data_IF_619406836900
#
_entry.id   IF_619406836900
#
_cell.length_a   1.000
_cell.length_b   1.000
_cell.length_c   1.000
_cell.angle_alpha   90.00
_cell.angle_beta   90.00
_cell.angle_gamma   90.00
#
_symmetry.space_group_name_H-M   'P 1'
#
loop_
_entity.id
_entity.type
_entity.pdbx_description
1 polymer ?
#
# COMPACT_ATOMS: atom_id res chain seq x y z
N UNK A 1 1.38 4.34 23.77
CA UNK A 1 1.78 2.68 23.39
C UNK A 1 2.13 3.13 22.30
N UNK A 2 3.15 3.38 21.75
CA UNK A 2 3.75 3.51 20.33
C UNK A 2 3.76 1.98 19.68
N UNK A 3 3.32 1.76 18.26
CA UNK A 3 2.90 0.51 17.68
C UNK A 3 4.38 0.70 17.19
N UNK A 4 4.61 -1.12 17.56
CA UNK A 4 5.94 -1.02 17.06
C UNK A 4 5.79 -1.78 15.38
N UNK A 5 6.81 -0.75 14.73
CA UNK A 5 7.09 -0.64 13.27
C UNK A 5 7.21 -2.49 13.07
N UNK A 6 7.19 -2.72 11.55
CA UNK A 6 7.24 -4.31 10.99
C UNK A 6 8.21 -4.26 11.08
N UNK A 7 9.05 -5.64 11.23
CA UNK A 7 11.02 -5.76 11.48
C UNK A 7 10.89 -7.01 10.99
N UNK A 8 12.06 -6.87 9.99
CA UNK A 8 12.29 -8.08 9.37
C UNK A 8 13.63 -8.50 10.00
N UNK A 9 13.60 -9.57 11.01
CA UNK A 9 14.51 -10.27 11.46
C UNK A 9 15.40 -11.03 10.89
N UNK A 10 15.05 -11.18 9.56
CA UNK A 10 15.91 -12.00 8.53
C UNK A 10 17.08 -10.49 7.86
N UNK A 11 16.56 -9.79 7.97
CA UNK A 11 17.59 -8.78 7.29
C UNK A 11 18.32 -8.28 8.04
N UNK A 12 17.98 -8.46 9.27
CA UNK A 12 18.62 -7.79 10.51
C UNK A 12 20.03 -8.72 10.67
N UNK A 13 19.47 -10.01 10.80
CA UNK A 13 20.72 -11.36 10.88
C UNK A 13 21.44 -11.18 9.85
N UNK A 14 20.94 -11.09 8.94
CA UNK A 14 22.03 -11.24 7.43
C UNK A 14 22.83 -10.26 7.35
N UNK A 15 22.40 -8.77 7.25
CA UNK A 15 23.37 -7.42 7.84
C UNK A 15 24.51 -7.53 8.88
N UNK A 16 23.94 -8.23 10.18
CA UNK A 16 24.87 -8.70 11.35
C UNK A 16 25.79 -9.47 10.72
N UNK A 17 25.24 -10.74 10.03
CA UNK A 17 26.37 -11.48 9.61
C UNK A 17 27.47 -11.13 8.88
N UNK A 18 27.20 -10.64 7.87
CA UNK A 18 27.79 -9.86 7.00
C UNK A 18 29.16 -9.08 7.36
N UNK A 19 28.39 -7.92 8.62
CA UNK A 19 29.51 -7.56 8.99
C UNK A 19 30.48 -8.27 10.38
N UNK A 20 29.95 -9.63 10.23
CA UNK A 20 31.00 -10.68 10.99
C UNK A 20 31.07 -10.36 12.44
N UNK A 21 29.53 -9.70 12.93
CA UNK A 21 29.04 -9.36 14.65
C UNK A 21 28.80 -10.05 15.19
N UNK A 22 28.83 -10.00 16.36
CA UNK A 22 27.99 -10.57 17.18
C UNK A 22 26.72 -9.76 18.08
N UNK A 23 25.95 -10.47 18.12
CA UNK A 23 24.53 -9.91 18.99
C UNK A 23 25.22 -9.06 19.96
N UNK A 24 26.29 -9.58 20.90
CA UNK A 24 26.94 -8.64 21.53
C UNK A 24 27.73 -7.31 21.32
N UNK A 25 28.38 -7.51 19.44
CA UNK A 25 28.95 -6.40 19.26
C UNK A 25 27.92 -5.34 18.87
N UNK A 26 26.70 -5.49 18.41
CA UNK A 26 25.55 -4.60 18.28
C UNK A 26 24.77 -4.36 19.50
N UNK A 27 24.93 -4.51 20.42
CA UNK A 27 24.26 -4.39 21.81
C UNK A 27 25.10 -3.64 22.37
N UNK A 28 26.46 -3.38 22.29
CA UNK A 28 27.43 -2.85 22.57
C UNK A 28 27.65 -0.93 21.70
N UNK A 29 27.33 -1.56 20.34
CA UNK A 29 26.67 -0.15 18.81
C UNK A 29 25.72 0.70 19.66
N UNK A 30 24.80 -0.13 19.97
CA UNK A 30 23.61 0.50 20.02
C UNK A 30 23.69 1.06 21.17
N UNK A 31 24.44 0.80 22.76
CA UNK A 31 24.80 1.63 23.38
C UNK A 31 25.78 3.27 23.60
N UNK A 32 26.46 2.63 22.61
CA UNK A 32 27.93 3.44 22.14
C UNK A 32 27.31 4.49 21.78
N UNK A 33 26.73 4.48 20.33
CA UNK A 33 26.65 5.43 19.76
C UNK A 33 25.07 6.32 19.75
N UNK A 34 23.96 5.69 20.60
CA UNK A 34 22.72 6.05 20.91
C UNK A 34 22.49 5.87 22.25
N UNK A 35 23.31 5.57 23.19
CA UNK A 35 22.68 5.67 24.74
C UNK A 35 21.74 4.21 25.37
N UNK A 36 21.71 3.54 24.07
CA UNK A 36 20.31 2.31 24.42
C UNK A 36 21.16 0.88 24.91
N UNK A 37 20.54 0.72 26.03
CA UNK A 37 21.40 -0.70 26.81
C UNK A 37 20.65 -1.57 26.81
N UNK A 38 20.57 -2.11 25.20
CA UNK A 38 19.71 -3.66 25.09
C UNK A 38 20.56 -4.74 25.11
N UNK A 39 19.95 -6.12 25.90
CA UNK A 39 20.81 -7.64 26.01
C UNK A 39 20.98 -7.57 24.68
N UNK A 40 21.97 -8.35 24.70
CA UNK A 40 22.63 -9.17 23.41
C UNK A 40 21.50 -10.59 23.01
N UNK A 41 20.64 -10.71 24.26
CA UNK A 41 19.86 -11.81 24.23
C UNK A 41 18.54 -11.13 23.58
N UNK A 42 18.26 -10.35 23.47
CA UNK A 42 17.63 -9.57 23.30
C UNK A 42 17.38 -9.00 21.91
N UNK A 43 18.81 -8.72 21.12
CA UNK A 43 19.08 -8.82 19.81
C UNK A 43 18.54 -10.13 19.21
N UNK A 44 19.02 -11.24 19.72
CA UNK A 44 18.97 -12.83 19.53
C UNK A 44 17.52 -13.05 19.43
N UNK A 45 16.45 -12.75 20.14
CA UNK A 45 15.37 -12.73 20.16
C UNK A 45 14.40 -12.09 19.07
N UNK A 46 14.91 -10.45 19.20
CA UNK A 46 14.59 -10.17 17.67
C UNK A 46 15.24 -10.98 16.14
N UNK A 47 16.40 -11.59 16.13
CA UNK A 47 16.38 -12.00 14.97
C UNK A 47 15.65 -13.28 14.70
N UNK A 48 15.40 -13.88 15.62
CA UNK A 48 14.44 -14.91 15.75
C UNK A 48 12.56 -14.68 15.68
N UNK A 49 12.94 -13.73 15.65
CA UNK A 49 11.48 -13.09 15.37
C UNK A 49 10.30 -13.39 16.38
N UNK A 50 10.96 -13.69 17.99
CA UNK A 50 9.90 -13.72 19.09
C UNK A 50 10.03 -12.63 19.82
N UNK A 51 10.65 -11.55 19.55
CA UNK A 51 10.03 -10.11 19.91
C UNK A 51 10.43 -9.32 18.73
N UNK A 52 10.22 -7.71 19.09
CA UNK A 52 10.67 -6.77 17.46
C UNK A 52 10.95 -5.49 18.25
N UNK A 53 11.72 -5.03 17.67
CA UNK A 53 12.13 -3.42 18.47
C UNK A 53 11.34 -2.27 18.34
N UNK A 54 11.17 -1.39 19.23
CA UNK A 54 10.19 -0.04 19.27
C UNK A 54 10.60 0.66 18.21
N UNK A 55 10.59 1.94 17.76
CA UNK A 55 11.23 2.68 16.56
C UNK A 55 12.26 3.35 16.80
N UNK A 56 12.83 3.91 17.94
CA UNK A 56 14.15 4.39 19.36
C UNK A 56 14.87 2.89 19.09
N UNK A 57 14.56 1.66 18.99
CA UNK A 57 15.36 0.69 19.46
C UNK A 57 15.30 0.43 17.78
N UNK A 58 14.70 0.01 16.83
CA UNK A 58 15.08 -0.04 15.49
C UNK A 58 16.25 0.87 14.95
N UNK A 59 15.75 2.58 15.09
CA UNK A 59 16.73 3.44 14.28
C UNK A 59 18.05 3.20 14.61
N UNK A 60 18.47 2.62 16.48
CA UNK A 60 19.63 2.60 16.74
C UNK A 60 20.14 1.19 16.49
N UNK A 61 19.33 -0.02 16.15
CA UNK A 61 20.08 -1.30 15.22
C UNK A 61 20.73 -0.98 14.33
N UNK A 62 19.71 0.21 13.13
CA UNK A 62 20.19 0.69 11.93
C UNK A 62 21.41 0.95 12.07
N UNK A 63 21.60 2.26 13.08
CA UNK A 63 22.57 2.71 13.21
C UNK A 63 23.70 1.99 13.67
N UNK A 64 23.79 1.05 14.74
CA UNK A 64 24.45 -0.35 14.92
C UNK A 64 24.98 -1.30 13.87
N UNK A 65 24.68 -1.13 12.45
CA UNK A 65 23.90 -2.55 11.74
C UNK A 65 24.59 -1.88 10.53
N UNK A 66 24.93 -0.34 10.48
CA UNK A 66 25.53 0.74 9.34
C UNK A 66 24.52 0.76 8.49
N UNK A 67 22.84 0.68 7.96
CA UNK A 67 22.05 0.21 7.49
C UNK A 67 20.96 1.45 7.26
N UNK A 68 20.09 1.88 6.68
CA UNK A 68 18.87 2.65 6.97
C UNK A 68 17.92 2.10 7.67
N UNK A 69 17.22 2.76 8.55
CA UNK A 69 16.13 2.29 9.34
C UNK A 69 14.95 1.27 8.39
N UNK A 70 15.08 1.76 7.07
CA UNK A 70 14.12 1.43 6.06
C UNK A 70 14.43 -0.10 5.58
N UNK A 71 16.04 -0.57 5.53
CA UNK A 71 16.40 -2.17 5.58
C UNK A 71 16.36 -3.10 6.71
N UNK A 72 15.82 -2.58 7.80
CA UNK A 72 15.19 -3.52 8.70
C UNK A 72 13.64 -3.59 8.81
N UNK A 73 13.13 -3.15 8.38
CA UNK A 73 11.27 -3.13 8.12
C UNK A 73 10.76 -4.20 7.20
N UNK A 74 9.91 -4.65 7.69
CA UNK A 74 8.84 -5.49 7.24
C UNK A 74 7.95 -5.08 6.22
N UNK A 75 7.25 -5.37 5.79
CA UNK A 75 6.17 -4.67 4.50
C UNK A 75 5.51 -3.66 4.90
N UNK A 76 5.60 -2.22 5.02
CA UNK A 76 5.02 -1.25 5.93
C UNK A 76 3.04 -1.21 5.35
N UNK A 77 2.89 -0.71 6.39
CA UNK A 77 1.19 -0.57 6.09
C UNK A 77 0.65 0.55 6.75
N UNK A 78 1.61 1.87 7.26
CA UNK A 78 1.09 2.84 7.44
C UNK A 78 1.93 3.96 6.69
N UNK A 79 1.57 5.12 6.84
CA UNK A 79 2.19 6.18 6.07
C UNK A 79 3.60 6.43 6.72
N UNK A 80 3.74 6.33 8.63
CA UNK A 80 4.93 6.45 8.75
C UNK A 80 6.23 5.57 8.42
N UNK A 81 5.88 3.94 8.40
CA UNK A 81 6.33 3.25 7.75
C UNK A 81 7.09 3.13 6.23
N UNK A 82 5.99 3.67 5.29
CA UNK A 82 6.66 3.92 4.15
C UNK A 82 7.64 5.08 4.18
N UNK A 83 7.13 6.13 4.95
CA UNK A 83 8.46 7.25 5.20
C UNK A 83 9.57 6.69 5.60
N UNK A 84 9.76 5.97 6.73
CA UNK A 84 10.90 5.40 6.90
C UNK A 84 11.76 4.41 6.29
N UNK A 85 10.80 3.66 5.58
CA UNK A 85 11.51 3.03 4.28
C UNK A 85 11.87 3.50 3.09
N UNK A 86 11.44 4.99 2.89
CA UNK A 86 12.43 5.68 2.07
C UNK A 86 13.69 6.39 2.54
N UNK A 87 13.63 6.54 4.05
CA UNK A 87 14.77 7.32 5.20
C UNK A 87 14.02 9.11 4.53
N UNK A 88 13.15 9.67 4.20
CA UNK A 88 12.47 10.81 4.23
C UNK A 88 12.46 11.39 5.46
N UNK A 89 12.52 12.54 5.49
CA UNK A 89 12.18 13.61 6.86
C UNK A 89 10.54 13.58 6.91
N UNK A 90 9.92 13.55 8.14
CA UNK A 90 8.87 14.13 7.90
C UNK A 90 8.34 15.64 7.68
N UNK A 91 9.50 16.54 7.91
CA UNK A 91 9.55 18.10 7.77
C UNK A 91 9.33 18.07 6.20
N UNK A 92 10.07 17.24 5.75
CA UNK A 92 10.75 17.24 3.97
C UNK A 92 9.52 16.71 3.04
N UNK A 93 8.86 14.94 3.52
CA UNK A 93 7.50 15.08 3.35
C UNK A 93 6.21 15.97 3.58
N UNK A 94 6.06 16.62 4.51
CA UNK A 94 4.94 17.56 4.60
C UNK A 94 5.09 19.25 3.81
N UNK A 95 6.93 19.22 3.38
CA UNK A 95 7.12 20.68 2.66
C UNK A 95 6.29 20.02 0.96
N UNK A 96 6.84 18.63 0.62
CA UNK A 96 6.80 18.51 -0.82
C UNK A 96 5.71 18.13 -1.05
N UNK A 97 4.44 17.88 -0.28
CA UNK A 97 3.30 17.80 -0.17
C UNK A 97 2.92 19.21 -0.54
N UNK A 98 3.25 20.24 0.24
CA UNK A 98 2.91 21.57 0.55
C UNK A 98 1.71 21.37 1.77
N UNK A 99 2.18 20.74 2.68
CA UNK A 99 0.88 20.64 4.26
C UNK A 99 1.92 20.88 5.19
N UNK A 100 1.42 21.72 6.16
CA UNK A 100 2.03 21.98 7.35
C UNK A 100 3.06 20.71 8.29
N UNK A 101 4.10 21.03 8.35
CA UNK A 101 4.45 19.61 9.57
C UNK A 101 3.54 18.92 10.63
N UNK A 102 2.79 19.78 11.37
CA UNK A 102 2.47 19.23 12.63
C UNK A 102 0.58 18.60 11.82
N UNK A 103 0.37 19.38 10.79
CA UNK A 103 -0.52 18.44 10.42
C UNK A 103 -0.31 17.02 9.12
N UNK A 104 1.04 17.01 8.77
CA UNK A 104 1.54 15.90 8.48
C UNK A 104 1.64 14.76 9.44
N UNK A 105 2.55 15.24 10.48
CA UNK A 105 2.27 14.11 11.97
C UNK A 105 1.16 13.73 12.32
N UNK A 106 0.18 14.32 12.77
CA UNK A 106 -1.04 14.06 12.55
C UNK A 106 -1.27 12.91 11.82
N UNK A 107 -1.59 12.94 10.38
CA UNK A 107 -1.97 12.50 9.85
C UNK A 107 -1.50 10.85 9.41
N UNK A 108 0.15 11.18 10.16
CA UNK A 108 0.60 9.41 10.25
C UNK A 108 0.53 9.24 11.50
N UNK A 109 0.33 10.01 12.51
CA UNK A 109 -0.31 9.27 13.82
C UNK A 109 -1.51 8.78 14.16
N UNK A 110 -2.66 9.40 13.04
CA UNK A 110 -3.99 9.07 13.07
C UNK A 110 -4.39 7.99 12.24
N UNK A 111 -3.66 7.99 10.93
CA UNK A 111 -3.60 6.92 9.80
C UNK A 111 -4.71 7.55 9.17
N UNK A 112 -5.39 9.04 8.85
CA UNK A 112 -6.23 9.46 8.61
C UNK A 112 -6.15 10.93 7.62
N UNK A 113 -6.07 10.31 6.53
CA UNK A 113 -5.91 11.63 5.44
C UNK A 113 -6.57 12.59 5.34
N UNK A 114 -6.22 14.02 5.97
CA UNK A 114 -6.99 15.32 5.88
C UNK A 114 -6.40 16.54 4.45
N UNK A 115 -5.60 15.72 4.03
CA UNK A 115 -5.25 17.15 2.62
C UNK A 115 -6.05 16.85 1.63
N UNK A 116 -5.54 17.92 0.38
CA UNK A 116 -6.60 17.35 -0.78
C UNK A 116 -5.84 16.71 -1.81
N UNK A 117 -6.65 16.29 -2.61
CA UNK A 117 -7.07 15.25 -4.25
C UNK A 117 -4.85 15.57 -4.36
N UNK A 118 -4.64 16.86 -4.75
CA UNK A 118 -3.33 16.92 -5.35
C UNK A 118 -2.18 16.69 -4.30
N UNK A 119 -2.32 16.86 -3.18
CA UNK A 119 -1.34 16.64 -2.31
C UNK A 119 -1.31 15.13 -1.96
N UNK A 120 -2.46 14.17 -1.73
CA UNK A 120 -2.78 13.10 -2.03
C UNK A 120 -1.69 12.34 -3.59
N UNK A 121 -1.62 12.70 -4.55
CA UNK A 121 -0.89 12.72 -5.80
C UNK A 121 0.33 12.88 -5.44
N UNK A 122 0.89 14.21 -4.87
CA UNK A 122 2.26 14.23 -4.52
C UNK A 122 3.07 13.27 -3.61
N UNK A 123 2.04 13.08 -2.45
CA UNK A 123 2.36 11.95 -1.81
C UNK A 123 3.16 10.82 -2.38
N UNK A 124 1.84 10.02 -3.51
CA UNK A 124 2.09 8.72 -3.89
C UNK A 124 3.35 9.14 -4.42
N UNK A 125 3.75 9.60 -5.10
CA UNK A 125 4.88 9.70 -5.73
C UNK A 125 5.86 10.00 -4.73
N UNK A 126 6.13 10.89 -4.12
CA UNK A 126 6.92 11.45 -2.84
C UNK A 126 7.43 9.52 -2.19
N UNK A 127 6.55 8.89 -1.86
CA UNK A 127 6.81 7.99 -1.12
C UNK A 127 6.69 6.80 -2.11
N UNK A 128 6.69 6.69 -3.33
CA UNK A 128 6.27 5.95 -3.97
C UNK A 128 5.94 4.80 -4.13
N UNK A 129 4.62 5.24 -3.77
CA UNK A 129 2.99 3.84 -3.46
C UNK A 129 2.30 3.74 -4.23
N UNK A 130 2.35 1.78 -4.64
CA UNK A 130 1.36 1.63 -5.30
C UNK A 130 0.01 2.56 -5.11
N UNK A 131 -0.45 2.04 -6.43
CA UNK A 131 -1.64 2.61 -6.60
C UNK A 131 -2.88 1.93 -5.89
N UNK A 132 -2.76 0.88 -5.24
CA UNK A 132 -3.61 0.10 -4.39
C UNK A 132 -3.51 0.69 -2.83
N UNK A 133 -1.88 0.62 -2.69
CA UNK A 133 -1.23 1.15 -1.56
C UNK A 133 -1.91 2.88 -0.85
N UNK A 134 -2.02 3.55 -2.37
CA UNK A 134 -2.42 5.09 -2.14
C UNK A 134 -3.81 5.08 -1.61
N UNK A 135 -4.41 4.31 -2.40
CA UNK A 135 -6.26 4.75 -2.26
C UNK A 135 -6.40 3.78 -1.02
N UNK A 136 -5.70 2.86 -0.76
CA UNK A 136 -6.01 2.20 1.35
C UNK A 136 -5.44 3.15 2.00
N UNK A 137 -4.02 3.25 2.06
CA UNK A 137 -3.98 4.63 2.79
C UNK A 137 -4.06 6.16 2.93
N UNK A 138 -5.11 6.87 1.78
CA UNK A 138 -5.73 7.71 2.15
C UNK A 138 -7.17 7.29 2.34
N UNK A 139 -7.59 6.20 2.78
CA UNK A 139 -9.17 5.95 3.15
C UNK A 139 -10.38 5.74 1.63
N UNK A 140 -9.69 5.94 0.46
CA UNK A 140 -10.80 6.35 -0.38
C UNK A 140 -11.07 4.76 -1.13
N UNK A 141 -11.25 3.68 -0.64
CA UNK A 141 -11.46 2.52 -1.56
C UNK A 141 -12.94 2.53 -1.65
N UNK A 142 -13.72 3.04 -0.69
CA UNK A 142 -15.38 3.15 -0.96
C UNK A 142 -15.62 4.01 -2.13
N UNK A 143 -14.77 5.20 -2.60
CA UNK A 143 -15.24 5.82 -3.26
C UNK A 143 -14.39 5.31 -4.39
N UNK A 144 -13.58 4.71 -4.67
CA UNK A 144 -13.29 4.28 -5.92
C UNK A 144 -14.38 3.18 -6.20
N UNK A 145 -14.30 2.15 -5.28
CA UNK A 145 -15.43 0.59 -5.49
C UNK A 145 -16.68 1.52 -5.97
N UNK A 146 -16.99 2.43 -5.36
CA UNK A 146 -18.44 3.53 -5.97
C UNK A 146 -18.06 3.72 -7.41
N UNK A 147 -17.43 4.47 -8.13
CA UNK A 147 -17.27 4.37 -9.25
C UNK A 147 -16.91 3.66 -10.06
N UNK A 148 -16.19 2.57 -9.85
CA UNK A 148 -15.60 1.15 -10.60
C UNK A 148 -16.99 0.72 -10.89
N UNK A 149 -17.99 0.14 -10.03
CA UNK A 149 -19.22 -0.32 -10.25
C UNK A 149 -20.21 0.28 -11.05
N UNK A 150 -19.98 2.07 -10.89
CA UNK A 150 -20.88 2.62 -11.90
C UNK A 150 -19.91 2.32 -13.53
N UNK A 151 -19.21 2.57 -13.41
CA UNK A 151 -18.68 2.40 -14.55
C UNK A 151 -18.74 0.99 -15.83
N UNK A 152 -18.82 -0.42 -14.55
CA UNK A 152 -18.78 -1.48 -14.80
C UNK A 152 -20.37 -1.67 -15.81
N UNK A 153 -21.32 -0.61 -15.02
CA UNK A 153 -22.74 -1.18 -14.99
C UNK A 153 -23.09 -0.45 -15.92
N UNK A 154 -22.63 1.03 -16.38
CA UNK A 154 -23.18 2.18 -17.31
C UNK A 154 -22.38 2.79 -18.31
N UNK A 155 -22.25 3.60 -18.18
CA UNK A 155 -21.39 4.35 -19.17
C UNK A 155 -19.87 4.42 -18.89
N UNK A 156 -19.17 3.77 -19.23
CA UNK A 156 -17.37 3.69 -18.49
C UNK A 156 -16.99 5.51 -18.78
N UNK A 157 -16.98 5.59 -19.61
CA UNK A 157 -15.99 6.94 -20.17
C UNK A 157 -16.72 7.95 -18.80
N UNK A 158 -17.94 8.55 -18.95
CA UNK A 158 -17.83 9.37 -17.33
C UNK A 158 -17.11 9.40 -16.31
N UNK A 159 -16.16 7.63 -15.96
CA UNK A 159 -16.12 7.58 -14.26
C UNK A 159 -14.42 7.42 -15.00
N UNK A 160 -13.58 7.68 -16.15
CA UNK A 160 -12.25 7.85 -16.29
C UNK A 160 -11.41 9.26 -15.20
N UNK A 161 -12.26 10.21 -15.66
CA UNK A 161 -11.77 11.64 -14.86
C UNK A 161 -11.89 11.58 -13.51
N UNK A 162 -12.92 11.10 -13.44
CA UNK A 162 -13.26 10.49 -11.33
C UNK A 162 -12.35 9.51 -10.83
N UNK A 163 -11.77 8.30 -11.93
CA UNK A 163 -11.12 7.64 -11.10
C UNK A 163 -9.49 7.61 -11.76
N UNK A 164 -9.28 8.31 -12.65
CA UNK A 164 -7.77 8.95 -12.88
C UNK A 164 -7.32 10.01 -11.94
N UNK A 165 -8.26 11.11 -11.35
CA UNK A 165 -8.46 11.83 -9.90
C UNK A 165 -7.61 11.52 -8.80
N UNK A 166 -8.27 10.12 -8.17
CA UNK A 166 -8.28 8.79 -7.51
C UNK A 166 -6.80 8.83 -7.45
N UNK A 167 -6.28 8.30 -9.24
CA UNK A 167 -5.20 6.98 -9.18
C UNK A 167 -4.18 7.88 -10.02
N UNK A 168 -4.01 9.12 -9.43
CA UNK A 168 -2.80 10.28 -10.36
C UNK A 168 -1.99 9.59 -10.97
N UNK A 169 -1.01 9.22 -10.16
CA UNK A 169 0.49 7.95 -10.80
C UNK A 169 0.03 6.89 -11.98
N UNK A 170 -1.36 7.36 -12.39
CA UNK A 170 -1.74 5.74 -13.21
C UNK A 170 -1.86 7.16 -14.59
N UNK A 171 -1.44 6.70 -15.70
CA UNK A 171 -1.60 6.87 -17.14
C UNK A 171 -3.35 7.25 -17.35
N UNK A 172 -3.37 8.12 -18.23
CA UNK A 172 -5.13 8.43 -18.18
C UNK A 172 -5.68 6.89 -19.44
N UNK A 173 -4.89 6.95 -20.77
CA UNK A 173 -5.14 5.60 -21.30
C UNK A 173 -5.19 4.49 -20.85
N UNK A 174 -4.28 4.15 -19.68
CA UNK A 174 -4.55 2.70 -18.60
C UNK A 174 -6.00 2.92 -18.12
N UNK A 175 -6.38 3.96 -17.37
CA UNK A 175 -7.04 4.09 -16.84
C UNK A 175 -8.71 3.73 -17.77
N UNK A 176 -8.58 4.28 -19.21
CA UNK A 176 -9.53 4.30 -19.99
C UNK A 176 -9.95 2.65 -20.49
N UNK A 177 -8.77 1.75 -20.30
CA UNK A 177 -8.83 0.88 -21.05
C UNK A 177 -9.27 -0.18 -19.73
N UNK A 178 -8.51 -0.31 -18.69
CA UNK A 178 -9.12 -1.03 -18.17
C UNK A 178 -10.60 -0.43 -17.74
N UNK A 179 -11.04 0.61 -17.43
CA UNK A 179 -12.65 0.62 -17.55
C UNK A 179 -13.57 0.22 -18.43
N UNK A 180 -12.90 0.30 -19.55
CA UNK A 180 -13.25 -0.50 -20.62
C UNK A 180 -13.62 -1.86 -20.93
N UNK A 181 -12.73 -2.82 -20.31
CA UNK A 181 -12.38 -4.11 -19.88
C UNK A 181 -13.32 -4.25 -19.24
N UNK A 182 -13.79 -3.37 -17.67
CA UNK A 182 -14.59 -3.82 -16.90
C UNK A 182 -15.93 -4.30 -17.32
N UNK A 183 -16.31 -2.58 -18.21
CA UNK A 183 -17.67 -2.53 -18.57
C UNK A 183 -17.93 -3.63 -19.77
N UNK A 184 -17.15 -4.21 -20.47
CA UNK A 184 -17.17 -5.10 -21.74
C UNK A 184 -17.12 -6.81 -20.91
N UNK A 185 -16.52 -6.99 -19.82
CA UNK A 185 -16.89 -7.82 -19.04
C UNK A 185 -18.09 -8.02 -18.11
N UNK A 186 -18.58 -7.49 -17.96
CA UNK A 186 -19.99 -7.26 -17.41
C UNK A 186 -20.98 -7.61 -18.09
N UNK A 187 -20.83 -6.96 -19.13
CA UNK A 187 -21.76 -6.66 -20.15
C UNK A 187 -22.07 -8.51 -20.78
N UNK A 188 -20.67 -9.04 -21.05
CA UNK A 188 -20.36 -10.08 -21.53
C UNK A 188 -21.50 -11.30 -20.35
N UNK A 189 -21.43 -11.07 -19.10
CA UNK A 189 -21.69 -12.21 -18.33
C UNK A 189 -23.05 -11.91 -18.01
N UNK A 190 -23.43 -10.13 -18.05
CA UNK A 190 -24.95 -10.24 -17.85
C UNK A 190 -25.81 -9.98 -18.90
N UNK A 191 -25.10 -10.37 -20.20
CA UNK A 191 -25.72 -10.74 -21.63
C UNK A 191 -25.45 -11.83 -22.38
N UNK A 192 -24.69 -12.80 -21.58
CA UNK A 192 -24.83 -14.08 -21.87
C UNK A 192 -25.90 -14.73 -21.54
N UNK A 193 -26.50 -14.25 -20.57
CA UNK A 193 -28.31 -14.81 -20.14
C UNK A 193 -29.26 -14.34 -21.42
N UNK A 194 -28.98 -13.54 -22.52
CA UNK A 194 -30.43 -13.57 -22.83
C UNK A 194 -29.99 -14.17 -24.43
N UNK A 195 -28.81 -14.36 -24.93
CA UNK A 195 -28.73 -15.47 -25.98
C UNK A 195 -29.25 -16.83 -25.41
N UNK A 196 -29.09 -17.10 -24.65
CA UNK A 196 -29.89 -19.03 -23.74
C UNK A 196 -31.30 -18.74 -23.68
N UNK A 197 -31.58 -17.68 -22.99
CA UNK A 197 -33.14 -17.70 -23.23
C UNK A 197 -34.54 -18.19 -23.96
N UNK A 198 -33.49 -18.41 -25.11
CA UNK A 198 -34.26 -19.20 -26.50
C UNK A 198 -34.64 -20.57 -25.86
N UNK A 199 -34.02 -21.31 -24.62
CA UNK A 199 -34.32 -22.12 -24.34
C UNK A 199 -34.34 -23.01 -23.18
N UNK A 200 -35.62 -22.84 -21.98
CA UNK A 200 -35.67 -23.58 -20.94
C UNK A 200 -35.10 -22.71 -19.99
N UNK A 201 -36.40 -22.64 -18.95
CA UNK A 201 -36.78 -21.95 -17.80
C UNK A 201 -35.86 -21.98 -16.29
N UNK A 202 -35.15 -22.34 -16.22
CA UNK A 202 -34.26 -23.04 -15.15
C UNK A 202 -32.51 -21.99 -14.98
N UNK A 203 -32.55 -21.30 -15.79
CA UNK A 203 -31.39 -20.70 -16.26
C UNK A 203 -30.73 -19.23 -15.74
N UNK A 204 -32.23 -18.83 -15.68
CA UNK A 204 -32.47 -17.32 -15.38
C UNK A 204 -31.64 -16.71 -14.11
N UNK A 205 -31.97 -17.41 -13.07
CA UNK A 205 -31.19 -16.85 -11.66
C UNK A 205 -29.33 -16.68 -11.63
N UNK A 206 -28.98 -17.80 -12.26
CA UNK A 206 -27.76 -18.46 -12.40
C UNK A 206 -26.63 -16.60 -13.06
N UNK A 207 -27.52 -16.59 -14.30
CA UNK A 207 -27.03 -15.13 -14.60
C UNK A 207 -26.98 -13.83 -13.78
N UNK A 208 -28.10 -13.47 -13.35
CA UNK A 208 -27.85 -12.25 -12.71
C UNK A 208 -27.31 -12.15 -11.39
N UNK A 209 -26.88 -13.47 -11.02
CA UNK A 209 -26.18 -13.61 -9.86
C UNK A 209 -24.87 -13.73 -10.12
N UNK A 210 -24.41 -13.93 -11.47
CA UNK A 210 -23.23 -13.52 -11.96
C UNK A 210 -22.67 -12.50 -12.24
N UNK A 211 -23.71 -11.50 -12.66
CA UNK A 211 -23.35 -9.86 -12.67
C UNK A 211 -23.26 -9.70 -11.11
N UNK A 212 -24.23 -9.60 -10.33
CA UNK A 212 -23.65 -9.07 -9.02
C UNK A 212 -23.02 -9.48 -8.27
N UNK A 213 -22.14 -10.87 -8.46
CA UNK A 213 -20.77 -11.28 -7.95
C UNK A 213 -19.77 -10.87 -8.79
N UNK A 214 -19.69 -10.18 -9.76
CA UNK A 214 -18.78 -9.39 -11.07
C UNK A 214 -18.97 -7.83 -10.25
N UNK A 215 -19.39 -7.49 -10.13
CA UNK A 215 -19.84 -5.66 -9.22
C UNK A 215 -19.82 -5.80 -7.92
N UNK A 216 -19.59 -7.43 -7.09
CA UNK A 216 -18.98 -6.79 -5.69
C UNK A 216 -17.84 -7.47 -5.94
N UNK A 217 -16.94 -8.35 -7.01
CA UNK A 217 -15.57 -8.41 -6.28
C UNK A 217 -14.58 -6.99 -7.86
N UNK A 218 -15.54 -6.61 -8.62
CA UNK A 218 -15.07 -5.18 -9.05
C UNK A 218 -13.94 -4.60 -9.31
N UNK A 219 -13.20 -3.91 -7.39
CA UNK A 219 -12.46 -3.88 -7.70
C UNK A 219 -10.75 -4.63 -7.57
N UNK A 220 -11.24 -5.82 -7.07
CA UNK A 220 -9.96 -6.82 -7.09
C UNK A 220 -10.10 -7.41 -8.42
N UNK A 221 -11.36 -7.30 -9.61
CA UNK A 221 -11.20 -7.17 -10.84
C UNK A 221 -9.98 -6.23 -11.59
N UNK A 222 -10.34 -4.80 -11.30
CA UNK A 222 -9.94 -3.93 -11.50
C UNK A 222 -8.27 -3.67 -11.03
N UNK A 223 -8.12 -4.39 -9.84
CA UNK A 223 -6.46 -4.14 -9.76
C UNK A 223 -5.98 -5.42 -10.77
N UNK A 224 -6.35 -6.67 -11.27
CA UNK A 224 -5.88 -7.53 -11.59
C UNK A 224 -5.63 -7.22 -13.29
N UNK A 225 -6.94 -6.25 -13.66
CA UNK A 225 -6.34 -5.82 -15.30
C UNK A 225 -5.02 -4.79 -15.37
N UNK A 226 -4.94 -4.25 -14.44
CA UNK A 226 -3.85 -2.79 -14.29
C UNK A 226 -2.74 -3.74 -13.92
N UNK A 227 -2.57 -5.24 -13.14
CA UNK A 227 -1.18 -5.16 -13.04
C UNK A 227 -0.84 -6.32 -14.08
N UNK A 228 -1.97 -6.78 -14.99
CA UNK A 228 -1.84 -7.81 -16.02
C UNK A 228 -1.31 -6.59 -17.43
N UNK A 229 -1.82 -4.80 -17.34
CA UNK A 229 -1.27 -4.35 -18.32
C UNK A 229 0.25 -3.82 -18.00
N UNK A 230 0.37 -3.80 -16.45
CA UNK A 230 2.01 -3.31 -16.32
C UNK A 230 2.59 -4.18 -16.55
N UNK A 231 2.53 -5.42 -16.41
CA UNK A 231 3.19 -6.65 -16.54
C UNK A 231 3.35 -7.37 -18.25
N UNK A 232 2.83 -6.73 -19.03
CA UNK A 232 2.86 -6.70 -20.62
C UNK A 232 4.16 -5.10 -21.46
N UNK A 233 4.99 -4.96 -20.25
CA UNK A 233 5.86 -3.86 -21.07
C UNK A 233 6.93 -4.42 -20.75
#
# INVERSE_FOLDING_TARGET
MHARPPFDAAAARRLRESLGMTPAHVSYGMWAAFGLRIAPETIAAWELQEAGPNETELAALAGALWCAPGDLLGTPRTLHEYRLLKGIAQSDVALRIGMPTARYAEVERTGKWTGSDQQAATLAVTLDLSPRTHIELIGKDGALRGYLRSAAGSRWQAYVKPVHKLLPTLERSTVERVLERLNDEFHKRSFSSLSWISTETETGSNSVDAGRQYLDEVTEHFWAHLAALRGTG
#
